data_IF_802869654034
#
_entry.id   IF_802869654034
#
_cell.length_a   1.000
_cell.length_b   1.000
_cell.length_c   1.000
_cell.angle_alpha   90.00
_cell.angle_beta   90.00
_cell.angle_gamma   90.00
#
_symmetry.space_group_name_H-M   'P 1'
#
loop_
_entity.id
_entity.type
_entity.pdbx_description
1 polymer ?
#
# COMPACT_ATOMS: atom_id res chain seq x y z
N UNK A 1 32.42 11.11 -12.96
CA UNK A 1 31.16 11.31 -12.15
C UNK A 1 31.93 11.32 -10.74
N UNK A 2 30.89 12.22 -9.53
CA UNK A 2 31.69 12.52 -8.06
C UNK A 2 30.66 11.14 -7.51
N UNK A 3 31.49 10.34 -6.99
CA UNK A 3 31.41 8.84 -6.44
C UNK A 3 30.27 9.70 -4.76
N UNK A 4 28.75 9.48 -5.10
CA UNK A 4 28.30 10.44 -3.56
C UNK A 4 28.20 9.53 -2.73
N UNK A 5 29.11 9.56 -1.78
CA UNK A 5 29.45 8.48 -0.48
C UNK A 5 27.85 8.35 0.12
N UNK A 6 27.16 8.08 0.54
CA UNK A 6 26.04 7.66 1.17
C UNK A 6 26.35 7.72 2.96
N UNK A 7 25.61 8.02 3.37
CA UNK A 7 26.31 7.73 5.19
C UNK A 7 25.56 6.74 5.21
N UNK A 8 26.14 6.00 6.44
CA UNK A 8 25.77 4.32 7.10
C UNK A 8 24.64 4.76 7.74
N UNK A 9 23.56 3.95 7.58
CA UNK A 9 22.37 3.68 7.72
C UNK A 9 22.15 3.78 9.75
N UNK A 10 23.34 3.48 10.18
CA UNK A 10 23.05 3.77 11.38
C UNK A 10 23.45 5.50 12.04
N UNK A 11 24.04 5.97 11.11
CA UNK A 11 24.44 7.35 11.11
C UNK A 11 23.14 8.48 10.79
N UNK A 12 22.46 7.51 9.87
CA UNK A 12 21.44 8.42 9.28
C UNK A 12 20.28 8.18 10.70
N UNK A 13 20.54 7.31 11.02
CA UNK A 13 19.31 6.87 12.01
C UNK A 13 19.45 7.42 13.57
N UNK A 14 20.33 7.43 13.94
CA UNK A 14 21.04 8.54 15.21
C UNK A 14 20.83 10.06 14.80
N UNK A 15 21.45 10.62 13.73
CA UNK A 15 21.46 11.62 13.54
C UNK A 15 19.89 12.38 13.40
N UNK A 16 19.17 11.35 12.34
CA UNK A 16 17.82 11.89 12.52
C UNK A 16 17.08 11.70 13.99
N UNK A 17 17.19 10.88 14.64
CA UNK A 17 16.52 10.97 16.03
C UNK A 17 16.83 12.34 16.72
N UNK A 18 18.32 12.18 16.89
CA UNK A 18 18.85 13.33 17.67
C UNK A 18 17.66 15.01 16.84
N UNK A 19 17.89 14.84 16.04
CA UNK A 19 16.83 16.06 15.23
C UNK A 19 15.98 16.42 15.72
N UNK A 20 14.85 14.97 15.48
CA UNK A 20 13.49 15.19 16.13
C UNK A 20 13.58 15.28 17.57
N UNK A 21 14.22 14.58 18.56
CA UNK A 21 14.41 15.25 20.25
C UNK A 21 14.76 16.60 20.67
N UNK A 22 15.27 16.94 19.20
CA UNK A 22 15.87 18.62 19.66
C UNK A 22 14.68 19.44 19.35
N UNK A 23 14.27 19.12 18.27
CA UNK A 23 13.21 20.24 17.36
C UNK A 23 11.62 19.94 18.48
N UNK A 24 11.43 18.42 18.61
CA UNK A 24 10.15 18.62 19.22
C UNK A 24 10.12 18.15 20.73
N UNK A 25 10.94 18.14 21.33
CA UNK A 25 11.22 17.16 22.63
C UNK A 25 10.79 15.91 22.24
N UNK A 26 10.88 14.81 23.36
CA UNK A 26 11.26 13.88 23.94
C UNK A 26 9.90 13.29 23.79
N UNK A 27 8.45 14.07 24.43
CA UNK A 27 7.03 13.50 24.17
C UNK A 27 6.61 13.39 22.43
N UNK A 28 7.21 14.68 21.96
CA UNK A 28 6.63 14.48 20.66
C UNK A 28 7.36 14.04 19.37
N UNK A 29 8.88 14.02 19.61
CA UNK A 29 9.71 12.80 18.75
C UNK A 29 8.89 11.52 19.21
N UNK A 30 8.58 11.36 20.11
CA UNK A 30 8.30 9.78 20.35
C UNK A 30 7.09 9.34 19.55
N UNK A 31 5.84 10.25 20.17
CA UNK A 31 4.82 10.16 19.22
C UNK A 31 5.02 9.89 17.79
N UNK A 32 5.70 10.82 16.94
CA UNK A 32 6.14 11.21 15.73
C UNK A 32 6.37 9.54 15.15
N UNK A 33 7.75 9.34 15.75
CA UNK A 33 8.26 7.67 15.46
C UNK A 33 7.60 6.96 15.56
N UNK A 34 6.40 6.92 16.43
CA UNK A 34 4.78 5.98 16.83
C UNK A 34 4.43 6.33 15.88
N UNK A 35 3.82 7.53 14.83
CA UNK A 35 3.00 7.12 14.33
C UNK A 35 2.91 6.50 12.85
N UNK A 36 2.53 5.63 13.24
CA UNK A 36 1.96 5.14 11.67
C UNK A 36 1.59 5.74 10.91
N UNK A 37 2.21 5.96 9.51
CA UNK A 37 2.49 6.93 9.17
C UNK A 37 1.08 6.19 7.90
N UNK A 38 0.42 7.61 7.83
CA UNK A 38 -1.18 6.81 7.00
C UNK A 38 -0.03 7.09 5.29
N UNK A 39 0.66 5.92 5.37
CA UNK A 39 0.64 5.24 3.85
C UNK A 39 -0.64 4.81 3.93
N UNK A 40 -1.34 5.76 3.13
CA UNK A 40 -2.93 5.18 2.54
C UNK A 40 -2.40 3.85 1.63
N UNK A 41 -1.81 3.05 2.08
CA UNK A 41 -1.79 1.42 1.41
C UNK A 41 -3.38 1.59 1.64
N UNK A 42 -4.35 1.91 1.02
CA UNK A 42 -5.18 1.52 0.44
C UNK A 42 -5.64 -0.10 0.54
N UNK A 43 -6.03 -0.18 1.89
CA UNK A 43 -6.06 -1.95 2.53
C UNK A 43 -6.52 -2.20 1.18
N UNK A 44 -6.13 -4.14 1.11
CA UNK A 44 -6.82 -4.71 -0.02
C UNK A 44 -8.55 -4.82 -0.36
N UNK A 45 -9.03 -4.76 0.98
CA UNK A 45 -10.35 -4.65 0.75
C UNK A 45 -10.97 -3.12 0.72
N UNK A 46 -10.48 -2.37 0.80
CA UNK A 46 -11.15 -0.86 0.19
C UNK A 46 -10.39 -1.30 -0.93
N UNK A 47 -9.38 -1.34 -2.03
CA UNK A 47 -9.29 -1.73 -2.84
C UNK A 47 -10.18 -2.62 -4.16
N UNK A 48 -10.53 -3.53 -3.21
CA UNK A 48 -11.45 -4.74 -3.86
C UNK A 48 -12.90 -3.44 -4.04
N UNK A 49 -13.54 -2.83 -2.87
CA UNK A 49 -14.32 -2.57 -2.43
C UNK A 49 -14.80 -1.12 -3.64
N UNK A 50 -13.55 -0.53 -3.82
CA UNK A 50 -13.73 0.48 -4.96
C UNK A 50 -13.87 0.15 -6.70
N UNK A 51 -13.08 -1.30 -6.58
CA UNK A 51 -13.12 -1.78 -8.04
C UNK A 51 -14.34 -2.39 -8.39
N UNK A 52 -15.60 -2.87 -6.88
CA UNK A 52 -16.77 -3.29 -7.03
C UNK A 52 -17.63 -2.39 -7.14
N UNK A 53 -17.24 -0.84 -6.95
CA UNK A 53 -18.13 -0.19 -6.43
C UNK A 53 -18.02 0.64 -8.18
N UNK A 54 -17.02 0.11 -8.97
CA UNK A 54 -16.78 0.56 -10.77
C UNK A 54 -17.72 0.04 -11.67
N UNK A 55 -17.76 -1.38 -11.03
CA UNK A 55 -18.78 -2.72 -11.82
C UNK A 55 -20.14 -2.49 -12.45
N UNK A 56 -20.41 -2.64 -13.47
CA UNK A 56 -22.49 -2.60 -14.18
C UNK A 56 -22.23 -4.24 -13.23
N UNK A 57 -22.96 -4.38 -12.21
CA UNK A 57 -23.37 -5.57 -11.50
C UNK A 57 -24.16 -6.44 -12.97
N UNK A 58 -25.43 -6.00 -13.69
CA UNK A 58 -25.79 -7.06 -14.16
C UNK A 58 -24.54 -6.94 -15.82
N UNK A 59 -23.92 -6.38 -16.12
CA UNK A 59 -23.15 -6.97 -17.23
C UNK A 59 -21.66 -7.57 -17.08
N UNK A 60 -21.36 -7.49 -15.14
CA UNK A 60 -20.46 -8.50 -14.73
C UNK A 60 -20.60 -9.42 -14.84
N UNK A 61 -22.06 -10.53 -14.16
CA UNK A 61 -22.41 -11.45 -13.55
C UNK A 61 -22.74 -12.07 -15.27
N UNK A 62 -23.72 -11.17 -16.45
CA UNK A 62 -23.15 -11.70 -17.69
C UNK A 62 -22.58 -12.38 -18.39
N UNK A 63 -21.71 -11.69 -17.89
CA UNK A 63 -20.29 -11.70 -18.51
C UNK A 63 -19.40 -12.82 -18.03
N UNK A 64 -19.18 -13.19 -16.48
CA UNK A 64 -19.08 -14.08 -15.78
C UNK A 64 -19.39 -15.42 -16.16
N UNK A 65 -20.66 -15.78 -16.08
CA UNK A 65 -21.61 -16.60 -16.61
C UNK A 65 -21.62 -16.78 -17.64
N UNK A 66 -21.36 -16.09 -18.92
CA UNK A 66 -21.12 -16.61 -20.35
C UNK A 66 -19.88 -17.65 -19.82
N UNK A 67 -18.42 -16.88 -19.57
CA UNK A 67 -17.15 -17.00 -19.35
C UNK A 67 -16.97 -18.93 -19.00
N UNK A 68 -17.75 -18.88 -17.85
CA UNK A 68 -18.08 -20.09 -16.78
C UNK A 68 -18.73 -21.14 -18.15
N UNK A 69 -19.62 -20.80 -19.05
CA UNK A 69 -20.39 -21.31 -19.60
C UNK A 69 -19.39 -22.36 -20.66
N UNK A 70 -18.79 -20.98 -21.20
CA UNK A 70 -17.48 -21.58 -22.29
C UNK A 70 -16.52 -22.60 -21.91
N UNK A 71 -16.32 -22.72 -20.60
CA UNK A 71 -15.25 -23.07 -20.05
C UNK A 71 -15.97 -24.97 -20.06
N UNK A 72 -16.58 -24.87 -19.61
CA UNK A 72 -17.51 -26.03 -19.13
C UNK A 72 -18.00 -26.70 -20.60
N UNK A 73 -17.99 -25.95 -21.76
CA UNK A 73 -18.51 -26.71 -22.77
C UNK A 73 -16.88 -27.48 -23.66
N UNK A 74 -16.07 -26.99 -22.64
CA UNK A 74 -14.23 -27.29 -23.63
C UNK A 74 -13.98 -28.42 -22.96
N UNK A 75 -14.39 -28.82 -21.70
CA UNK A 75 -14.14 -30.26 -20.89
C UNK A 75 -14.84 -31.30 -21.28
N UNK A 76 -15.37 -30.99 -22.73
CA UNK A 76 -16.39 -32.35 -23.17
C UNK A 76 -16.45 -32.50 -24.82
N UNK A 77 -14.76 -31.89 -24.98
CA UNK A 77 -14.67 -32.17 -26.86
C UNK A 77 -13.30 -33.35 -26.64
#
# INVERSE_FOLDING_TARGET
MKVIKYMEENEIVRRGVNALYKELGPMEARRFLTIRRPLQREDSVQRHRKWQASLDKDEFFKQVMMAHREQSGKKGS
#
